data_IF_278680509092
#
_entry.id   IF_278680509092
#
_cell.length_a   1.000
_cell.length_b   1.000
_cell.length_c   1.000
_cell.angle_alpha   90.00
_cell.angle_beta   90.00
_cell.angle_gamma   90.00
#
_symmetry.space_group_name_H-M   'P 1'
#
loop_
_entity.id
_entity.type
_entity.pdbx_description
1 polymer ?
#
# COMPACT_ATOMS: atom_id res chain seq x y z
N UNK A 1 -15.26 -15.00 -8.21
CA UNK A 1 -14.85 -13.64 -7.57
C UNK A 1 -15.90 -13.12 -7.02
N UNK A 2 -15.78 -12.16 -5.57
CA UNK A 2 -16.97 -11.64 -4.81
C UNK A 2 -17.56 -10.50 -6.43
N UNK A 3 -18.84 -10.13 -6.23
CA UNK A 3 -19.70 -9.18 -7.28
C UNK A 3 -19.54 -7.63 -5.91
N UNK A 4 -19.62 -6.55 -6.30
CA UNK A 4 -20.31 -5.77 -6.06
C UNK A 4 -21.65 -5.85 -5.63
N UNK A 5 -22.04 -5.74 -4.71
CA UNK A 5 -23.84 -5.91 -3.99
C UNK A 5 -24.05 -4.43 -2.88
N UNK A 6 -24.84 -3.73 -3.44
CA UNK A 6 -25.01 -2.35 -2.47
C UNK A 6 -26.33 -2.51 -2.19
N UNK A 7 -26.07 -2.77 -0.36
CA UNK A 7 -26.62 -3.19 0.78
C UNK A 7 -27.45 -1.90 1.32
N UNK A 8 -28.57 -1.66 1.36
CA UNK A 8 -29.25 0.17 1.68
C UNK A 8 -30.46 -0.07 1.46
N UNK A 9 -30.96 0.11 2.39
CA UNK A 9 -32.28 0.65 2.54
C UNK A 9 -33.30 1.64 1.35
N UNK A 10 -32.41 2.42 0.73
CA UNK A 10 -32.67 3.02 -0.02
C UNK A 10 -33.05 2.39 -1.44
N UNK A 11 -34.11 2.75 -2.13
CA UNK A 11 -34.24 2.76 -3.68
C UNK A 11 -33.89 3.63 -4.53
N UNK A 12 -33.67 3.90 -5.89
CA UNK A 12 -33.22 4.72 -6.89
C UNK A 12 -34.39 5.40 -7.25
N UNK A 13 -34.77 7.00 -6.56
CA UNK A 13 -36.21 7.63 -6.92
C UNK A 13 -35.66 8.95 -7.79
N UNK A 14 -36.57 9.46 -8.26
CA UNK A 14 -36.52 10.65 -9.40
C UNK A 14 -35.25 10.11 -10.32
N UNK A 15 -34.60 11.27 -11.07
CA UNK A 15 -33.61 11.06 -12.00
C UNK A 15 -32.50 9.60 -11.53
N UNK A 16 -32.75 9.53 -10.71
CA UNK A 16 -31.79 8.64 -10.65
C UNK A 16 -31.40 7.17 -11.27
N UNK A 17 -32.51 6.73 -11.64
CA UNK A 17 -32.71 5.24 -12.42
C UNK A 17 -31.86 5.90 -13.90
N UNK A 18 -32.23 6.42 -14.54
CA UNK A 18 -32.05 7.10 -15.86
C UNK A 18 -30.63 7.36 -15.68
N UNK A 19 -30.42 8.29 -14.50
CA UNK A 19 -28.69 8.64 -14.14
C UNK A 19 -27.56 7.44 -14.17
N UNK A 20 -28.08 6.54 -13.43
CA UNK A 20 -27.39 5.22 -13.44
C UNK A 20 -27.81 4.44 -14.89
N UNK A 21 -28.51 4.14 -15.56
CA UNK A 21 -28.62 3.51 -16.41
C UNK A 21 -27.56 4.28 -17.37
N UNK A 22 -27.76 5.17 -17.91
CA UNK A 22 -27.03 6.20 -18.78
C UNK A 22 -25.44 6.49 -18.87
N UNK A 23 -25.13 6.31 -17.42
CA UNK A 23 -23.37 6.29 -16.92
C UNK A 23 -22.62 5.07 -16.85
N UNK A 24 -23.96 3.59 -16.57
CA UNK A 24 -23.48 2.61 -16.54
C UNK A 24 -23.28 1.90 -18.09
N UNK A 25 -24.59 2.50 -19.16
CA UNK A 25 -23.81 2.37 -20.74
C UNK A 25 -23.39 2.75 -21.33
N UNK A 26 -22.63 4.53 -20.76
CA UNK A 26 -21.55 5.30 -21.25
C UNK A 26 -20.16 4.82 -21.15
N UNK A 27 -20.26 3.50 -19.76
CA UNK A 27 -19.06 3.62 -19.38
C UNK A 27 -19.02 1.78 -20.09
N UNK A 28 -19.73 1.23 -20.24
CA UNK A 28 -19.85 -0.03 -21.30
C UNK A 28 -19.42 -0.20 -22.85
N UNK A 29 -20.02 1.26 -23.17
CA UNK A 29 -19.91 1.62 -24.75
C UNK A 29 -18.06 2.39 -24.96
N UNK A 30 -17.53 2.49 -23.92
CA UNK A 30 -16.10 2.98 -23.95
C UNK A 30 -16.18 4.52 -23.38
N UNK A 31 -17.11 5.06 -23.16
CA UNK A 31 -17.07 6.67 -23.21
C UNK A 31 -15.74 6.85 -21.61
N UNK A 32 -15.17 8.12 -22.35
CA UNK A 32 -13.72 8.45 -21.56
C UNK A 32 -14.18 9.29 -20.60
N UNK A 33 -15.38 10.27 -20.61
CA UNK A 33 -15.48 11.11 -19.57
C UNK A 33 -17.32 11.09 -19.64
N UNK A 34 -17.42 11.49 -18.54
CA UNK A 34 -19.12 11.60 -18.09
C UNK A 34 -19.47 12.35 -16.87
N UNK A 35 -20.59 13.33 -16.99
CA UNK A 35 -20.30 14.52 -15.91
C UNK A 35 -21.54 14.12 -15.21
N UNK A 36 -21.77 13.61 -14.04
CA UNK A 36 -23.30 13.45 -13.03
C UNK A 36 -23.22 15.24 -12.69
N UNK A 37 -24.21 15.50 -12.57
CA UNK A 37 -24.68 16.83 -12.39
C UNK A 37 -26.02 16.64 -11.54
N UNK A 38 -25.50 16.97 -10.14
CA UNK A 38 -27.09 17.03 -8.76
C UNK A 38 -26.20 18.01 -7.99
N UNK A 39 -27.41 18.52 -7.25
CA UNK A 39 -27.82 19.31 -5.86
C UNK A 39 -26.85 18.65 -4.87
N UNK A 40 -26.99 19.17 -3.41
CA UNK A 40 -26.11 19.11 -2.65
C UNK A 40 -27.10 17.94 -1.88
N UNK A 41 -26.86 16.61 -1.30
CA UNK A 41 -28.23 16.11 -0.82
C UNK A 41 -29.31 15.22 -1.90
N UNK A 42 -28.52 15.28 -3.22
CA UNK A 42 -29.64 14.67 -4.23
C UNK A 42 -29.27 13.61 -4.45
N UNK A 43 -28.31 12.61 -3.24
CA UNK A 43 -27.57 11.09 -3.55
C UNK A 43 -27.52 10.56 -4.87
N UNK A 44 -25.84 11.75 -4.74
CA UNK A 44 -24.62 11.49 -5.62
C UNK A 44 -24.14 10.24 -5.28
N UNK A 45 -23.74 10.03 -4.72
CA UNK A 45 -22.43 8.79 -3.95
C UNK A 45 -23.44 7.39 -4.10
N UNK A 46 -24.69 7.58 -3.60
CA UNK A 46 -25.41 6.69 -3.55
C UNK A 46 -25.74 6.05 -5.11
N UNK A 47 -26.40 7.35 -6.29
CA UNK A 47 -26.26 7.10 -7.70
C UNK A 47 -24.97 6.28 -8.19
N UNK A 48 -23.82 6.73 -7.61
CA UNK A 48 -22.74 6.13 -8.08
C UNK A 48 -22.33 4.44 -7.17
N UNK A 49 -22.70 4.56 -6.39
CA UNK A 49 -22.58 3.12 -5.92
C UNK A 49 -23.16 2.29 -6.60
N UNK A 50 -24.76 2.81 -7.06
CA UNK A 50 -25.72 2.06 -8.18
C UNK A 50 -24.77 1.37 -9.47
N UNK A 51 -24.19 2.51 -9.33
CA UNK A 51 -23.13 2.27 -11.64
C UNK A 51 -22.10 1.62 -10.64
N UNK A 52 -21.16 1.65 -9.86
CA UNK A 52 -20.43 0.46 -9.64
C UNK A 52 -21.00 -1.13 -9.15
N UNK A 53 -22.11 -1.35 -8.78
CA UNK A 53 -22.52 -2.45 -8.74
C UNK A 53 -22.80 -2.85 -10.19
N UNK A 54 -23.65 -1.99 -10.82
CA UNK A 54 -24.17 -2.65 -12.34
C UNK A 54 -22.87 -2.97 -13.09
N UNK A 55 -21.66 -1.77 -13.16
CA UNK A 55 -20.33 -2.14 -13.92
C UNK A 55 -19.63 -3.43 -13.61
N UNK A 56 -19.52 -3.52 -12.44
CA UNK A 56 -18.76 -4.57 -11.65
C UNK A 56 -17.25 -4.72 -11.69
N UNK A 57 -16.79 -3.14 -11.99
CA UNK A 57 -15.45 -2.81 -11.96
C UNK A 57 -14.52 -2.29 -11.20
N UNK A 58 -13.35 -2.75 -10.52
CA UNK A 58 -12.70 -2.02 -9.55
C UNK A 58 -12.15 -0.40 -9.90
N UNK A 59 -12.63 0.02 -9.01
CA UNK A 59 -13.10 1.77 -8.81
C UNK A 59 -12.37 2.72 -8.51
N UNK A 60 -11.60 3.54 -8.77
CA UNK A 60 -10.96 4.32 -7.78
C UNK A 60 -11.80 5.73 -7.92
N UNK A 61 -11.78 5.98 -6.80
CA UNK A 61 -12.62 7.50 -6.44
C UNK A 61 -11.95 8.58 -5.67
N UNK A 62 -11.74 9.48 -6.63
CA UNK A 62 -10.41 10.54 -6.26
C UNK A 62 -11.27 11.81 -5.69
N UNK A 63 -10.88 12.34 -4.42
CA UNK A 63 -11.25 13.14 -3.54
C UNK A 63 -9.97 14.31 -3.52
N UNK A 64 -10.59 15.45 -3.73
CA UNK A 64 -9.99 16.73 -3.63
C UNK A 64 -9.10 16.99 -2.12
N UNK A 65 -9.19 16.35 -1.26
CA UNK A 65 -8.31 16.24 0.64
C UNK A 65 -8.64 14.99 0.91
N UNK A 66 -8.55 15.24 2.14
CA UNK A 66 -8.18 13.77 3.38
C UNK A 66 -9.64 13.32 3.99
N UNK A 67 -10.19 14.72 4.37
CA UNK A 67 -11.62 14.78 4.99
C UNK A 67 -12.69 14.59 4.15
N UNK A 68 -12.68 14.73 2.89
CA UNK A 68 -13.69 14.55 1.73
C UNK A 68 -13.40 13.22 1.14
N UNK A 69 -12.17 12.50 1.21
CA UNK A 69 -11.84 10.84 0.71
C UNK A 69 -12.40 9.97 2.03
N UNK A 70 -11.91 10.31 3.53
CA UNK A 70 -13.04 9.72 4.53
C UNK A 70 -14.30 9.81 4.86
N UNK A 71 -15.03 10.64 4.43
CA UNK A 71 -16.36 10.71 4.38
C UNK A 71 -16.43 9.87 3.13
N UNK A 72 -16.10 9.86 1.57
CA UNK A 72 -17.06 9.21 0.48
C UNK A 72 -16.29 7.48 1.46
N UNK A 73 -15.47 7.33 1.70
CA UNK A 73 -14.71 5.70 2.21
C UNK A 73 -15.69 5.45 2.81
N UNK A 74 -16.03 6.48 4.14
CA UNK A 74 -17.46 5.45 5.23
C UNK A 74 -18.60 5.64 4.44
N UNK A 75 -18.74 6.42 3.63
CA UNK A 75 -20.54 6.30 2.66
C UNK A 75 -20.09 4.80 1.49
N UNK A 76 -18.86 5.19 0.74
CA UNK A 76 -19.08 3.26 0.24
C UNK A 76 -18.79 2.51 1.21
N UNK A 77 -18.37 2.65 2.41
CA UNK A 77 -18.61 1.21 3.16
C UNK A 77 -19.82 0.91 4.06
N UNK A 78 -20.51 1.85 3.44
CA UNK A 78 -21.99 1.41 4.09
C UNK A 78 -22.70 0.41 3.26
N UNK A 79 -22.79 0.96 2.09
CA UNK A 79 -23.10 0.51 0.57
C UNK A 79 -22.78 -0.73 0.32
N UNK A 80 -21.54 -0.97 0.45
CA UNK A 80 -20.71 -2.15 -0.18
C UNK A 80 -19.70 -2.74 1.34
N UNK A 81 -20.58 -3.34 2.26
CA UNK A 81 -20.12 -4.02 3.53
C UNK A 81 -19.29 -5.36 3.34
N UNK A 82 -19.72 -5.58 2.00
CA UNK A 82 -19.04 -7.29 1.72
C UNK A 82 -18.23 -7.37 0.93
N UNK A 83 -17.52 -5.57 0.22
CA UNK A 83 -16.93 -6.02 -0.75
C UNK A 83 -15.40 -5.10 0.03
N UNK A 84 -14.29 -4.91 -0.86
CA UNK A 84 -13.59 -4.14 -0.46
C UNK A 84 -13.69 -2.75 -0.92
N UNK A 85 -13.16 -1.88 0.20
CA UNK A 85 -13.46 -0.15 0.02
C UNK A 85 -12.45 0.22 0.95
N UNK A 86 -11.45 0.57 0.44
CA UNK A 86 -9.55 0.97 0.61
C UNK A 86 -10.12 2.40 1.25
N UNK A 87 -9.35 3.08 1.97
CA UNK A 87 -8.54 4.30 2.04
C UNK A 87 -7.12 4.68 1.64
N UNK A 88 -6.94 5.83 0.95
CA UNK A 88 -5.78 5.68 0.10
C UNK A 88 -5.18 7.30 0.18
N UNK A 89 -4.72 7.73 1.14
CA UNK A 89 -3.99 9.04 1.65
C UNK A 89 -2.90 9.15 1.70
N UNK A 90 -2.35 10.63 1.82
CA UNK A 90 -1.01 11.21 1.87
C UNK A 90 -0.78 10.32 4.13
N UNK A 91 -0.06 9.51 4.17
CA UNK A 91 0.57 9.45 5.00
C UNK A 91 1.58 10.01 6.03
N UNK A 92 1.93 11.27 5.63
CA UNK A 92 2.51 12.48 6.37
C UNK A 92 1.60 13.40 6.87
N UNK A 93 1.75 13.61 8.10
CA UNK A 93 1.21 14.12 8.96
C UNK A 93 1.81 15.70 8.70
N UNK A 94 2.76 15.58 9.13
CA UNK A 94 3.89 16.78 8.76
C UNK A 94 5.01 16.35 7.78
N UNK A 95 5.91 17.51 6.85
CA UNK A 95 6.55 17.06 5.81
C UNK A 95 7.65 18.66 5.71
N UNK A 96 8.87 18.29 5.99
CA UNK A 96 9.54 19.44 5.91
C UNK A 96 10.82 18.47 4.69
N UNK A 97 10.95 19.33 3.45
CA UNK A 97 12.16 18.29 3.03
C UNK A 97 13.46 18.81 3.31
N UNK A 98 14.35 18.33 3.01
CA UNK A 98 15.95 18.63 3.33
C UNK A 98 16.02 19.78 2.23
N UNK A 99 16.63 20.84 2.73
CA UNK A 99 17.69 21.99 2.33
C UNK A 99 18.90 22.72 2.60
N UNK A 100 19.58 22.77 1.52
CA UNK A 100 21.28 23.69 1.44
C UNK A 100 21.23 24.75 1.04
N UNK A 101 21.81 25.88 2.00
CA UNK A 101 22.15 27.25 1.68
C UNK A 101 23.29 27.72 1.59
N UNK A 102 23.88 27.47 0.35
CA UNK A 102 25.46 27.30 0.25
C UNK A 102 26.07 28.47 1.07
N UNK A 103 25.59 29.84 0.53
CA UNK A 103 26.03 30.81 0.95
C UNK A 103 25.79 31.31 2.77
N UNK A 104 25.44 30.41 3.31
CA UNK A 104 25.60 30.51 4.74
C UNK A 104 25.88 29.28 5.72
N UNK A 105 26.29 28.23 4.65
CA UNK A 105 26.88 26.82 4.96
C UNK A 105 25.50 26.45 6.17
N UNK A 106 24.14 26.82 5.77
CA UNK A 106 23.27 26.14 6.57
C UNK A 106 22.41 24.58 5.85
N UNK A 107 22.64 23.55 6.68
CA UNK A 107 21.79 22.24 6.24
C UNK A 107 20.41 22.44 6.80
N UNK A 108 19.04 22.44 6.50
CA UNK A 108 18.38 22.19 7.04
C UNK A 108 18.09 20.72 6.90
N UNK A 109 17.47 20.07 8.05
CA UNK A 109 17.72 18.60 7.95
C UNK A 109 16.15 18.53 7.20
N UNK A 110 15.69 17.07 6.70
CA UNK A 110 15.05 16.79 6.13
C UNK A 110 14.16 16.50 7.77
N UNK A 111 12.79 16.79 7.85
CA UNK A 111 11.80 16.76 9.03
C UNK A 111 10.24 15.93 8.61
N UNK A 112 9.95 15.29 9.19
CA UNK A 112 8.82 14.32 8.59
C UNK A 112 8.28 13.63 9.47
N UNK A 113 6.87 13.49 9.64
CA UNK A 113 5.85 13.09 11.10
C UNK A 113 4.71 12.38 10.11
N UNK A 114 4.90 10.64 10.26
CA UNK A 114 3.86 9.96 10.00
C UNK A 114 3.35 9.20 10.14
N UNK A 115 1.84 8.60 10.12
CA UNK A 115 0.56 8.15 10.72
C UNK A 115 0.94 6.62 10.28
N UNK A 116 1.21 5.77 11.10
CA UNK A 116 1.21 4.57 11.04
C UNK A 116 -0.06 3.49 10.38
N UNK A 117 -1.52 4.68 11.44
CA UNK A 117 -2.66 3.71 10.46
C UNK A 117 -2.42 4.09 9.25
N UNK A 118 -2.53 5.22 8.69
CA UNK A 118 -2.86 5.90 7.42
C UNK A 118 -1.78 4.60 6.74
N UNK A 119 -0.20 4.70 6.71
CA UNK A 119 0.22 3.80 6.10
C UNK A 119 -0.27 1.92 5.81
N UNK A 120 -0.67 1.90 6.91
CA UNK A 120 -1.74 0.35 7.05
C UNK A 120 -3.01 0.37 6.26
N UNK A 121 -3.41 1.81 5.92
CA UNK A 121 -4.72 1.36 5.34
C UNK A 121 -4.22 1.40 3.74
N UNK A 122 -2.74 2.00 3.25
CA UNK A 122 -2.22 2.23 1.94
C UNK A 122 -1.74 0.85 1.16
N UNK A 123 -1.12 0.08 2.42
CA UNK A 123 -0.87 -0.98 1.91
C UNK A 123 -1.77 -1.99 2.15
N UNK A 124 -2.78 -2.17 2.82
CA UNK A 124 -4.25 -2.90 2.69
C UNK A 124 -4.29 -2.19 1.21
N UNK A 125 -4.97 -1.38 0.54
CA UNK A 125 -5.18 -1.16 -0.50
C UNK A 125 -4.77 -1.80 -1.78
N UNK A 126 -3.39 -1.79 -1.62
CA UNK A 126 -2.49 -2.24 -2.52
C UNK A 126 -2.93 -3.68 -2.80
N UNK A 127 -3.09 -4.66 -1.37
CA UNK A 127 -2.80 -5.68 -1.35
C UNK A 127 -4.34 -6.37 -1.75
N UNK A 128 -5.25 -5.16 -1.42
CA UNK A 128 -6.37 -5.16 -2.31
C UNK A 128 -7.14 -5.86 -3.43
N UNK A 129 -6.14 -5.06 -3.77
CA UNK A 129 -6.19 -5.01 -5.72
C UNK A 129 -5.24 -5.97 -6.40
N UNK A 130 -4.36 -6.38 -5.57
CA UNK A 130 -3.58 -7.50 -6.11
C UNK A 130 -4.46 -8.65 -6.05
N UNK A 131 -5.18 -8.82 -4.68
CA UNK A 131 -6.03 -10.51 -4.62
C UNK A 131 -7.52 -10.16 -5.34
N UNK A 132 -7.86 -8.82 -5.25
CA UNK A 132 -9.45 -8.85 -5.30
C UNK A 132 -10.11 -8.02 -7.03
N UNK A 133 -11.02 -8.40 -7.48
CA UNK A 133 -11.28 -7.57 -8.56
C UNK A 133 -12.91 -6.61 -7.89
N UNK A 134 -13.74 -6.88 -6.76
CA UNK A 134 -14.36 -6.00 -6.22
C UNK A 134 -13.89 -4.86 -4.98
N UNK A 135 -13.10 -3.97 -5.44
CA UNK A 135 -12.42 -2.74 -4.56
C UNK A 135 -12.77 -1.88 -5.15
N UNK A 136 -12.92 -0.71 -4.04
CA UNK A 136 -13.03 0.43 -4.38
C UNK A 136 -11.81 1.22 -3.50
N UNK A 137 -11.24 1.90 -3.90
CA UNK A 137 -10.04 2.79 -3.56
C UNK A 137 -10.87 3.98 -3.67
N UNK A 138 -10.59 4.68 -2.61
CA UNK A 138 -11.06 6.22 -2.11
C UNK A 138 -9.82 6.87 -1.78
N UNK A 139 -9.22 7.54 -2.47
CA UNK A 139 -7.92 8.42 -2.48
C UNK A 139 -8.40 10.03 -2.58
N UNK A 140 -6.78 10.57 -2.29
CA UNK A 140 -6.76 12.16 -2.40
C UNK A 140 -5.45 12.00 -3.67
N UNK A 141 -5.41 13.17 -3.93
CA UNK A 141 -4.07 13.14 -4.94
C UNK A 141 -2.98 12.54 -4.83
N UNK A 142 -2.84 11.96 -3.86
CA UNK A 142 -1.56 10.94 -3.01
C UNK A 142 -1.85 9.89 -3.57
N UNK A 143 -2.59 8.99 -4.51
CA UNK A 143 -2.22 8.37 -5.19
C UNK A 143 -1.58 8.43 -6.47
N UNK A 144 -1.45 9.38 -7.10
CA UNK A 144 0.09 9.51 -8.50
C UNK A 144 1.42 9.91 -8.27
N UNK A 145 1.73 9.71 -6.75
CA UNK A 145 2.67 10.62 -7.06
C UNK A 145 3.25 9.48 -5.29
N UNK A 146 5.09 9.23 -5.63
CA UNK A 146 5.30 8.59 -4.46
C UNK A 146 5.17 6.85 -4.19
N UNK A 147 4.71 6.35 -5.60
CA UNK A 147 4.66 4.78 -5.34
C UNK A 147 5.43 3.84 -5.82
N UNK A 148 6.07 2.97 -5.03
CA UNK A 148 7.13 2.20 -5.65
C UNK A 148 6.50 0.93 -7.23
N UNK A 149 7.33 0.40 -7.92
CA UNK A 149 6.94 -0.12 -9.09
C UNK A 149 5.74 -1.22 -8.63
N UNK A 150 4.66 -1.35 -9.03
CA UNK A 150 3.40 -2.52 -9.19
C UNK A 150 4.58 -3.61 -8.96
N UNK A 151 5.46 -4.12 -10.38
CA UNK A 151 5.93 -5.30 -10.46
C UNK A 151 6.53 -5.53 -9.67
N UNK A 152 7.65 -4.69 -9.27
CA UNK A 152 8.42 -5.05 -8.15
C UNK A 152 7.64 -5.58 -7.09
N UNK A 153 6.70 -4.80 -6.35
CA UNK A 153 5.98 -5.10 -4.99
C UNK A 153 5.16 -6.77 -5.55
N UNK A 154 4.36 -7.00 -6.82
CA UNK A 154 3.47 -8.42 -7.05
C UNK A 154 5.03 -9.22 -7.06
N UNK A 155 6.26 -9.16 -7.63
CA UNK A 155 7.41 -9.99 -7.84
C UNK A 155 7.55 -10.09 -6.38
N UNK A 156 7.87 -9.59 -5.29
CA UNK A 156 8.53 -10.17 -3.86
C UNK A 156 7.39 -10.70 -3.15
N UNK A 157 5.77 -10.43 -3.55
CA UNK A 157 5.26 -11.59 -2.61
C UNK A 157 5.53 -12.79 -2.58
N UNK A 158 5.38 -13.10 -1.00
CA UNK A 158 5.75 -14.81 -0.52
C UNK A 158 4.33 -15.79 -0.80
N UNK A 159 4.62 -16.53 -1.51
CA UNK A 159 2.69 -17.26 -1.94
C UNK A 159 3.67 -18.82 -0.81
N UNK A 160 2.48 -19.09 0.05
CA UNK A 160 2.92 -20.33 1.08
C UNK A 160 1.60 -21.03 0.91
N UNK A 161 1.53 -22.27 1.18
CA UNK A 161 0.38 -23.25 1.09
C UNK A 161 1.11 -24.35 1.70
N UNK A 162 0.23 -24.84 2.69
CA UNK A 162 0.33 -25.87 3.26
C UNK A 162 0.78 -27.33 2.17
N UNK A 163 1.33 -28.14 3.22
CA UNK A 163 1.98 -29.26 2.41
C UNK A 163 2.76 -28.61 1.04
N UNK A 164 3.65 -27.73 1.10
CA UNK A 164 4.47 -26.93 0.12
C UNK A 164 6.14 -27.36 0.89
N UNK A 165 6.85 -27.91 0.25
CA UNK A 165 8.01 -27.72 0.97
C UNK A 165 8.73 -26.66 0.40
N UNK A 166 9.24 -25.79 1.30
CA UNK A 166 9.99 -24.61 1.67
C UNK A 166 10.79 -24.39 2.86
N UNK A 167 12.09 -24.63 2.77
CA UNK A 167 12.90 -24.44 3.78
C UNK A 167 12.99 -22.82 4.48
N UNK A 168 12.65 -23.02 5.71
CA UNK A 168 12.35 -22.38 6.92
C UNK A 168 13.39 -21.06 6.85
N UNK A 169 14.62 -21.14 6.96
CA UNK A 169 15.74 -20.13 6.32
C UNK A 169 15.21 -18.82 5.06
N UNK A 170 15.16 -19.76 4.31
CA UNK A 170 14.86 -18.98 2.80
C UNK A 170 13.42 -17.63 3.57
N UNK A 171 12.97 -18.89 3.52
CA UNK A 171 11.10 -17.92 4.43
C UNK A 171 11.68 -16.77 5.57
N UNK A 172 12.57 -16.44 6.21
CA UNK A 172 13.77 -15.72 7.06
C UNK A 172 14.08 -14.89 6.34
N UNK A 173 14.69 -15.25 5.27
CA UNK A 173 15.64 -14.28 4.18
C UNK A 173 14.45 -13.75 3.54
N UNK A 174 13.35 -14.31 2.93
CA UNK A 174 13.03 -13.33 2.13
C UNK A 174 12.16 -12.15 2.75
N UNK A 175 11.42 -12.60 4.39
CA UNK A 175 10.41 -11.88 4.96
C UNK A 175 11.34 -10.34 4.84
N UNK A 176 12.96 -10.89 5.48
CA UNK A 176 14.01 -9.19 5.87
C UNK A 176 14.15 -8.63 4.41
N UNK A 177 14.25 -9.76 3.20
CA UNK A 177 14.08 -8.65 2.17
C UNK A 177 12.76 -7.78 1.47
N UNK A 178 11.52 -8.30 2.08
CA UNK A 178 10.64 -8.30 1.77
C UNK A 178 10.03 -6.85 2.76
N UNK A 179 11.06 -6.30 3.99
CA UNK A 179 11.31 -5.24 4.96
C UNK A 179 10.50 -5.41 6.59
N UNK A 180 10.01 -6.60 6.54
CA UNK A 180 9.85 -7.16 7.60
C UNK A 180 11.05 -7.15 8.75
N UNK A 181 10.56 -6.81 9.61
CA UNK A 181 11.50 -6.85 10.89
C UNK A 181 11.64 -8.43 11.75
N UNK A 182 12.86 -8.57 11.87
CA UNK A 182 13.20 -10.09 13.17
C UNK A 182 12.55 -9.24 14.62
N UNK A 183 11.74 -9.83 15.29
CA UNK A 183 11.38 -9.32 17.07
C UNK A 183 10.88 -10.55 17.45
N UNK A 184 11.81 -10.79 18.55
CA UNK A 184 11.19 -12.17 19.05
C UNK A 184 10.49 -11.53 20.13
N UNK A 185 10.53 -10.44 21.19
CA UNK A 185 10.19 -9.95 22.22
C UNK A 185 8.71 -9.12 21.86
N UNK A 186 8.95 -7.76 21.24
CA UNK A 186 7.78 -6.90 20.74
C UNK A 186 7.47 -7.57 18.88
N UNK A 187 5.85 -8.25 19.24
CA UNK A 187 5.72 -8.73 18.35
C UNK A 187 4.17 -7.75 17.81
N UNK A 188 4.89 -6.77 16.40
CA UNK A 188 3.70 -5.62 15.91
C UNK A 188 3.68 -5.99 14.82
N UNK A 189 3.20 -5.02 14.22
CA UNK A 189 3.02 -4.80 12.43
C UNK A 189 4.96 -4.74 12.34
N UNK A 190 4.67 -5.23 10.63
CA UNK A 190 6.07 -5.12 9.95
C UNK A 190 7.28 -6.27 10.81
N UNK A 191 6.72 -7.05 11.45
CA UNK A 191 7.46 -7.92 12.39
C UNK A 191 7.15 -9.33 11.94
N UNK A 192 8.06 -10.27 12.09
CA UNK A 192 8.37 -11.43 12.48
C UNK A 192 9.26 -12.26 13.67
N UNK A 193 8.91 -13.25 13.86
CA UNK A 193 9.41 -13.96 15.12
C UNK A 193 9.49 -15.27 14.96
N UNK A 194 10.60 -15.94 15.65
CA UNK A 194 10.51 -17.30 15.70
C UNK A 194 11.12 -17.98 16.88
N UNK A 195 10.30 -19.08 16.46
CA UNK A 195 10.04 -20.53 18.12
C UNK A 195 10.03 -21.66 17.11
N UNK A 196 11.60 -21.97 17.00
CA UNK A 196 11.69 -23.49 17.00
C UNK A 196 11.09 -23.62 15.48
N UNK A 197 10.20 -24.31 14.84
CA UNK A 197 10.09 -24.65 13.67
C UNK A 197 8.68 -23.77 13.29
N UNK A 198 8.24 -22.73 14.41
CA UNK A 198 7.13 -21.93 14.52
C UNK A 198 7.78 -20.58 13.72
N UNK A 199 7.40 -20.39 12.39
CA UNK A 199 7.43 -18.55 12.29
C UNK A 199 6.26 -17.91 12.75
N UNK A 200 5.95 -16.84 13.08
CA UNK A 200 4.56 -15.76 13.53
C UNK A 200 5.46 -14.62 12.75
N UNK A 201 4.75 -13.81 11.47
CA UNK A 201 4.50 -13.12 10.74
C UNK A 201 3.21 -12.22 11.20
N UNK A 202 3.30 -10.84 11.66
CA UNK A 202 2.65 -9.70 11.72
C UNK A 202 2.69 -8.95 10.36
N UNK A 203 1.48 -8.90 9.13
CA UNK A 203 1.82 -8.53 8.02
C UNK A 203 1.39 -6.99 8.14
N UNK A 204 1.95 -6.10 7.67
CA UNK A 204 2.08 -4.81 7.67
C UNK A 204 0.47 -3.67 7.33
N UNK A 205 -0.32 -4.79 6.33
CA UNK A 205 -0.96 -4.10 5.96
C UNK A 205 -2.73 -4.86 6.68
N UNK A 206 -1.62 -6.06 7.75
CA UNK A 206 -3.39 -6.18 9.03
C UNK A 206 -3.36 -5.33 10.23
N UNK A 207 -4.61 -5.54 10.83
CA UNK A 207 -4.87 -5.12 11.98
C UNK A 207 -5.00 -5.08 13.62
N UNK A 208 -5.39 -6.86 13.49
CA UNK A 208 -5.94 -7.51 14.39
C UNK A 208 -5.39 -9.11 13.71
N UNK A 209 -5.07 -9.07 13.22
CA UNK A 209 -4.45 -10.19 12.39
C UNK A 209 -2.77 -10.81 12.04
N UNK A 210 -2.48 -11.96 12.52
CA UNK A 210 -1.16 -12.41 12.47
C UNK A 210 -1.38 -13.91 11.62
N UNK A 211 -0.16 -14.41 10.85
CA UNK A 211 -0.20 -15.54 10.22
C UNK A 211 1.15 -16.09 11.18
N UNK A 212 0.70 -17.35 11.35
CA UNK A 212 1.61 -18.50 12.07
C UNK A 212 1.56 -19.72 10.84
N UNK A 213 2.96 -19.90 10.70
CA UNK A 213 3.62 -20.98 9.52
C UNK A 213 4.34 -22.27 10.92
N UNK A 214 3.97 -23.27 10.38
CA UNK A 214 4.79 -24.51 11.43
C UNK A 214 5.17 -25.02 10.76
N UNK A 215 6.65 -25.79 10.60
CA UNK A 215 7.47 -26.48 9.78
C UNK A 215 7.39 -27.79 10.52
N UNK A 216 7.56 -28.63 9.34
CA UNK A 216 7.84 -30.03 10.15
C UNK A 216 9.01 -30.30 8.95
N UNK A 217 10.23 -30.48 9.15
CA UNK A 217 11.39 -30.36 8.48
C UNK A 217 11.23 -29.18 7.51
N UNK A 218 11.32 -29.70 5.92
CA UNK A 218 11.30 -28.48 5.02
C UNK A 218 10.25 -28.27 4.20
N UNK A 219 9.12 -28.73 5.06
CA UNK A 219 7.65 -29.06 4.78
C UNK A 219 6.70 -27.83 5.80
N UNK A 220 5.85 -27.05 5.16
CA UNK A 220 4.73 -26.36 5.87
C UNK A 220 3.55 -26.99 6.33
N UNK A 221 3.58 -28.02 6.95
CA UNK A 221 2.69 -28.79 7.82
C UNK A 221 1.08 -27.90 8.55
N UNK A 222 1.03 -26.44 8.90
CA UNK A 222 0.45 -25.45 9.37
C UNK A 222 0.05 -24.42 8.82
N UNK A 223 -0.83 -23.99 8.26
CA UNK A 223 -0.33 -22.25 8.01
C UNK A 223 -2.26 -21.90 8.74
N UNK A 224 -2.08 -20.94 10.20
CA UNK A 224 -2.94 -20.40 10.87
C UNK A 224 -3.14 -18.69 11.25
N UNK A 225 -4.35 -18.35 10.59
CA UNK A 225 -4.30 -16.86 11.10
C UNK A 225 -4.45 -16.61 12.50
N UNK A 226 -4.43 -16.05 13.00
CA UNK A 226 -4.46 -15.68 14.52
C UNK A 226 -4.46 -14.46 15.65
N UNK A 227 -4.68 -14.25 16.04
CA UNK A 227 -4.86 -12.89 16.99
C UNK A 227 -3.69 -12.63 17.84
N UNK A 228 -2.74 -11.85 17.24
CA UNK A 228 -1.33 -11.85 17.79
C UNK A 228 -0.87 -11.30 19.33
N UNK A 229 -2.14 -10.65 19.91
CA UNK A 229 -2.29 -10.28 21.67
C UNK A 229 -2.65 -11.78 22.26
N UNK A 230 -3.54 -12.22 21.75
CA UNK A 230 -4.60 -13.34 22.69
C UNK A 230 -3.68 -14.93 22.02
N UNK A 231 -2.95 -14.99 21.13
CA UNK A 231 -2.67 -15.99 20.44
C UNK A 231 -3.58 -16.96 20.26
N UNK A 232 -5.12 -16.50 20.11
CA UNK A 232 -6.03 -17.15 19.61
C UNK A 232 -6.34 -17.26 18.27
N UNK A 233 -6.20 -18.89 17.83
CA UNK A 233 -6.74 -19.07 16.17
C UNK A 233 -7.94 -18.73 15.75
N UNK A 234 -8.07 -17.68 14.48
CA UNK A 234 -9.52 -17.57 14.12
C UNK A 234 -9.78 -18.74 13.06
N UNK A 235 -8.71 -18.85 12.68
CA UNK A 235 -8.99 -20.12 11.41
C UNK A 235 -7.80 -20.34 10.84
N UNK A 236 -7.65 -22.08 10.03
CA UNK A 236 -6.49 -22.50 9.62
C UNK A 236 -6.68 -22.32 8.05
N UNK A 237 -5.52 -22.08 7.47
CA UNK A 237 -5.27 -22.09 5.94
C UNK A 237 -4.85 -22.72 5.05
N UNK A 238 -5.16 -22.98 3.85
CA UNK A 238 -4.69 -23.71 3.14
C UNK A 238 -3.39 -23.20 2.25
N UNK A 239 -3.94 -21.66 1.84
CA UNK A 239 -2.95 -20.60 1.28
C UNK A 239 -3.07 -19.49 2.29
N UNK A 240 -1.65 -18.43 1.69
CA UNK A 240 -1.90 -16.93 2.88
C UNK A 240 -0.51 -16.42 1.65
N UNK A 241 -0.52 -15.22 0.92
CA UNK A 241 0.14 -14.70 0.56
C UNK A 241 0.46 -13.27 1.49
N UNK A 242 1.60 -13.40 1.69
CA UNK A 242 2.53 -12.37 2.36
C UNK A 242 3.09 -11.62 1.52
N UNK A 243 2.38 -9.75 1.69
CA UNK A 243 3.39 -8.87 0.82
C UNK A 243 4.10 -8.16 1.29
N UNK A 244 4.84 -7.36 0.83
CA UNK A 244 5.71 -6.56 1.34
C UNK A 244 5.58 -5.48 2.42
N UNK A 245 6.14 -5.21 3.64
CA UNK A 245 5.95 -4.36 4.41
C UNK A 245 6.07 -3.11 3.92
N UNK A 246 6.36 -2.58 3.28
CA UNK A 246 6.35 -1.44 2.34
C UNK A 246 6.22 -1.16 0.80
N UNK A 247 6.14 -0.16 0.34
CA UNK A 247 5.83 0.22 -1.29
C UNK A 247 6.94 0.36 -1.65
N UNK A 248 7.93 0.93 -1.00
CA UNK A 248 9.39 1.12 -1.66
C UNK A 248 10.37 0.23 -1.48
N UNK A 249 9.68 -1.37 -2.16
CA UNK A 249 10.59 -2.35 -2.35
C UNK A 249 11.11 -2.20 -3.65
N UNK A 250 11.97 -3.04 -3.74
CA UNK A 250 12.81 -3.18 -4.91
C UNK A 250 13.67 -4.81 -5.57
N UNK A 251 14.45 -5.01 -6.45
CA UNK A 251 14.96 -6.11 -6.55
C UNK A 251 16.51 -6.07 -6.02
N UNK A 252 17.44 -6.72 -5.67
CA UNK A 252 18.43 -6.40 -5.27
C UNK A 252 19.61 -5.81 -6.90
N UNK A 253 19.02 -6.61 -8.43
CA UNK A 253 19.72 -6.00 -9.30
C UNK A 253 19.59 -4.38 -9.32
N UNK A 254 17.96 -3.89 -9.14
CA UNK A 254 17.96 -2.81 -9.34
C UNK A 254 18.85 -1.43 -8.58
N UNK A 255 18.81 -2.35 -7.29
CA UNK A 255 19.42 -1.47 -6.31
C UNK A 255 21.26 -0.93 -6.43
N UNK A 256 21.65 -2.18 -6.86
CA UNK A 256 22.63 -2.42 -7.31
C UNK A 256 23.75 -1.11 -8.12
N UNK A 257 22.32 -1.58 -9.55
CA UNK A 257 22.34 -0.57 -10.96
C UNK A 257 22.43 0.51 -10.63
N UNK A 258 21.59 1.05 -9.60
CA UNK A 258 20.93 2.44 -8.79
C UNK A 258 22.13 2.86 -8.24
N UNK A 259 22.74 2.13 -7.30
CA UNK A 259 23.85 2.70 -6.54
C UNK A 259 25.36 2.79 -7.36
N UNK A 260 25.53 1.89 -8.57
CA UNK A 260 26.33 2.60 -9.51
C UNK A 260 26.00 3.67 -10.31
N UNK A 261 24.76 4.47 -10.76
CA UNK A 261 24.72 4.88 -11.54
C UNK A 261 24.60 6.43 -10.70
N UNK A 262 24.18 6.25 -9.21
CA UNK A 262 24.45 7.72 -7.84
C UNK A 262 25.76 7.73 -8.29
N UNK A 263 26.78 6.43 -7.97
CA UNK A 263 28.09 7.26 -8.06
C UNK A 263 28.82 7.63 -9.27
N UNK A 264 28.25 7.39 -10.47
CA UNK A 264 29.07 8.09 -11.59
C UNK A 264 28.64 9.35 -11.29
N UNK A 265 27.00 9.72 -11.36
CA UNK A 265 26.45 10.97 -11.12
C UNK A 265 27.50 11.94 -10.09
N UNK A 266 27.32 11.43 -9.01
CA UNK A 266 28.21 12.00 -7.72
C UNK A 266 30.04 12.30 -7.95
N UNK A 267 30.26 11.57 -9.01
CA UNK A 267 31.93 12.19 -9.49
C UNK A 267 32.07 13.07 -10.23
N UNK A 268 30.92 13.12 -11.51
CA UNK A 268 30.91 13.87 -12.48
C UNK A 268 30.12 15.54 -11.57
N UNK A 269 29.37 15.37 -10.60
CA UNK A 269 29.06 16.85 -9.76
C UNK A 269 30.30 17.01 -9.24
N UNK A 270 30.68 16.43 -8.38
CA UNK A 270 31.86 16.56 -7.54
C UNK A 270 32.89 17.40 -8.61
N UNK A 271 33.45 16.96 -9.78
CA UNK A 271 34.27 17.97 -10.90
C UNK A 271 33.63 18.98 -11.27
N UNK A 272 32.41 18.64 -11.13
CA UNK A 272 31.76 20.20 -11.94
C UNK A 272 32.11 20.99 -10.95
N UNK A 273 31.35 21.19 -9.80
CA UNK A 273 31.69 22.06 -8.21
C UNK A 273 33.18 22.50 -8.44
N UNK A 274 34.28 21.46 -8.09
CA UNK A 274 35.83 21.43 -7.93
C UNK A 274 36.21 22.74 -9.26
N UNK A 275 35.84 22.58 -10.90
CA UNK A 275 35.95 23.03 -11.90
C UNK A 275 35.20 24.16 -11.63
N UNK A 276 34.51 24.90 -11.18
CA UNK A 276 33.65 26.50 -10.76
C UNK A 276 34.04 26.55 -9.20
N UNK A 277 35.28 25.93 -8.75
CA UNK A 277 35.94 26.69 -7.44
C UNK A 277 34.37 26.50 -6.49
N UNK A 278 33.72 25.78 -6.40
CA UNK A 278 32.45 25.87 -5.63
C UNK A 278 32.81 24.86 -4.50
N UNK A 279 34.01 24.81 -3.58
CA UNK A 279 34.85 24.05 -2.57
C UNK A 279 33.66 23.36 -2.03
N UNK A 280 33.00 24.52 -0.97
CA UNK A 280 32.14 23.91 -0.14
C UNK A 280 30.88 23.03 -0.70
N UNK A 281 30.30 22.75 -1.71
CA UNK A 281 29.32 22.65 -2.31
C UNK A 281 29.94 20.91 -2.24
N UNK A 282 30.71 21.24 -3.11
CA UNK A 282 32.11 19.65 -3.53
C UNK A 282 32.17 18.69 -2.19
N UNK A 283 32.30 19.56 -1.02
CA UNK A 283 32.50 18.94 -0.03
C UNK A 283 31.17 17.89 0.84
N UNK A 284 30.60 19.12 0.69
CA UNK A 284 28.81 18.30 0.99
C UNK A 284 28.35 17.73 0.62
N UNK A 285 28.29 17.47 -0.49
CA UNK A 285 27.58 16.36 -1.61
C UNK A 285 28.64 15.17 -1.36
N UNK A 286 29.98 14.96 -0.75
CA UNK A 286 30.79 14.03 -0.55
C UNK A 286 30.48 13.43 0.75
N UNK A 287 29.69 14.10 1.80
CA UNK A 287 29.74 13.81 3.11
C UNK A 287 28.45 13.41 3.09
N UNK A 288 27.30 13.35 2.48
CA UNK A 288 26.40 12.24 1.91
C UNK A 288 26.31 11.47 1.94
N UNK A 289 27.90 10.77 1.27
CA UNK A 289 28.00 9.34 0.81
C UNK A 289 28.52 8.67 2.05
N UNK A 290 28.48 9.32 3.42
CA UNK A 290 29.35 8.18 4.45
C UNK A 290 27.92 7.68 4.95
N UNK A 291 26.66 8.55 4.48
CA UNK A 291 25.55 7.85 5.50
C UNK A 291 24.27 6.86 4.42
N UNK A 292 25.03 6.61 3.93
CA UNK A 292 23.87 5.29 3.06
C UNK A 292 24.74 3.93 3.03
#
# INVERSE_FOLDING_TARGET
MPKFEVVSPYQPSGDQPEAIDALAAGIENGLKEQVLLGVTGSGKTYTMAKVIEKVQRPTLVLAHNKTLAAQLCAEFKEFFPNNAVEYFVSYYDYYQPEAYIPHTDTYIAKDASTNDEIDRLRLSATCALLERRDVIVVSSVSCIYGLGEPDDFAQMVISLRQGAEWDRDELLRRLVENRYERNDVAFERNRFRVRGDTVEIYPAYYKDHAIRVEFFGDEIDRISDFHPLTGTVNRVLNHVAIYPASHYVTTKDKMDRAIGQIRTELEEQVKYFNDNEMLVEAQRIQIGRAHV
#
